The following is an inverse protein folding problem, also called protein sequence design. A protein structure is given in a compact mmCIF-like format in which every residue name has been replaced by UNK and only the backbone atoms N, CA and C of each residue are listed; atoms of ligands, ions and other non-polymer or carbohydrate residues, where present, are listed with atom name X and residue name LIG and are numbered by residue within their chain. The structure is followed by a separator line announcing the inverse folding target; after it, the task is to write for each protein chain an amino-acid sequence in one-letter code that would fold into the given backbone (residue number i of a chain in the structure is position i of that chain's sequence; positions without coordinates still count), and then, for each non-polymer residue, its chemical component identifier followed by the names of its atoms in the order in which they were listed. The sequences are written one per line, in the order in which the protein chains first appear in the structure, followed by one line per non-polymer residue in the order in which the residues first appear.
data_IF_501271511993
#
_entry.id   IF_501271511993
#
_cell.length_a   1.000
_cell.length_b   1.000
_cell.length_c   1.000
_cell.angle_alpha   90.00
_cell.angle_beta   90.00
_cell.angle_gamma   90.00
#
_symmetry.space_group_name_H-M   'P 1'
#
loop_
_entity.id
_entity.type
_entity.pdbx_description
1 polymer ?
#
# COMPACT_ATOMS: atom_id res chain seq x y z
N UNK A 1 -14.00 -51.45 23.36
CA UNK A 1 -14.15 -49.93 24.26
C UNK A 1 -12.94 -49.40 23.76
N UNK A 2 -11.79 -50.49 24.24
CA UNK A 2 -10.48 -50.01 23.85
C UNK A 2 -9.65 -49.74 22.96
N UNK A 3 -10.04 -50.19 22.31
CA UNK A 3 -9.23 -50.07 20.50
C UNK A 3 -9.88 -48.91 19.86
N UNK A 4 -11.09 -48.12 20.66
CA UNK A 4 -11.49 -46.71 19.62
C UNK A 4 -10.29 -45.89 19.98
N UNK A 5 -9.58 -45.54 21.84
CA UNK A 5 -8.92 -44.44 22.10
C UNK A 5 -7.69 -44.58 21.13
N UNK A 6 -7.02 -45.71 20.95
CA UNK A 6 -6.17 -45.65 19.99
C UNK A 6 -6.14 -44.97 18.85
N UNK A 7 -7.20 -44.90 17.64
CA UNK A 7 -7.36 -44.42 16.72
C UNK A 7 -7.62 -42.90 16.76
N UNK A 8 -8.61 -42.39 17.68
CA UNK A 8 -8.41 -40.99 18.23
C UNK A 8 -6.86 -40.40 18.66
N UNK A 9 -6.17 -41.19 19.03
CA UNK A 9 -4.88 -40.80 19.50
C UNK A 9 -3.65 -40.75 17.80
N UNK A 10 -4.29 -41.23 17.25
CA UNK A 10 -3.30 -41.38 16.11
C UNK A 10 -3.73 -40.50 15.12
N UNK A 11 -5.26 -39.88 15.14
CA UNK A 11 -5.93 -38.63 14.08
C UNK A 11 -5.59 -37.70 14.69
N UNK A 12 -5.53 -37.72 16.13
CA UNK A 12 -5.32 -36.19 16.73
C UNK A 12 -3.15 -35.69 16.35
N UNK A 13 -2.74 -36.92 16.22
CA UNK A 13 -1.03 -36.92 16.10
C UNK A 13 -0.87 -36.61 14.63
N UNK A 14 -1.98 -36.98 13.93
CA UNK A 14 -1.65 -36.70 12.14
C UNK A 14 -1.86 -35.49 12.32
N UNK A 15 -3.31 -34.70 12.79
CA UNK A 15 -3.35 -33.48 12.44
C UNK A 15 -2.57 -32.49 13.10
N UNK A 16 -1.69 -32.47 14.06
CA UNK A 16 -1.44 -31.93 14.75
C UNK A 16 0.59 -32.27 13.93
N UNK A 17 1.01 -32.75 13.89
CA UNK A 17 2.16 -33.28 12.77
C UNK A 17 1.69 -32.55 11.10
N UNK A 18 1.04 -32.39 10.57
CA UNK A 18 0.68 -31.60 9.24
C UNK A 18 0.39 -30.02 9.63
N UNK A 19 0.03 -29.30 10.61
CA UNK A 19 0.02 -28.01 11.13
C UNK A 19 1.55 -27.60 11.04
N UNK A 20 2.70 -28.67 11.03
CA UNK A 20 4.46 -28.30 11.38
C UNK A 20 4.67 -27.80 10.03
N UNK A 21 3.89 -28.42 8.77
CA UNK A 21 4.62 -28.49 6.97
C UNK A 21 4.32 -27.21 7.11
N UNK A 22 3.86 -26.01 7.46
CA UNK A 22 3.37 -24.72 6.36
C UNK A 22 5.11 -24.38 6.12
N UNK A 23 5.98 -24.06 5.13
CA UNK A 23 6.76 -23.62 4.68
C UNK A 23 7.11 -22.18 5.44
N UNK A 24 8.19 -22.33 6.39
CA UNK A 24 8.37 -20.57 6.67
C UNK A 24 8.24 -19.83 4.89
N UNK A 25 7.68 -18.78 4.71
CA UNK A 25 8.69 -18.00 3.55
C UNK A 25 10.13 -17.74 3.98
N UNK A 26 10.60 -17.60 2.86
CA UNK A 26 11.94 -17.26 2.96
C UNK A 26 12.04 -16.05 3.42
N UNK A 27 13.22 -15.86 4.31
CA UNK A 27 13.73 -14.75 4.99
C UNK A 27 14.27 -13.71 3.99
N UNK A 28 13.57 -12.89 3.48
CA UNK A 28 13.81 -12.32 2.63
C UNK A 28 15.30 -11.18 2.87
N UNK A 29 16.45 -11.61 3.04
CA UNK A 29 17.62 -10.73 3.41
C UNK A 29 16.88 -9.39 3.28
N UNK A 30 17.52 -8.81 4.33
CA UNK A 30 17.70 -7.44 4.24
C UNK A 30 18.37 -6.81 3.34
N UNK A 31 17.93 -6.34 2.70
CA UNK A 31 19.28 -5.91 1.70
C UNK A 31 19.23 -4.46 2.55
N UNK A 32 20.48 -4.14 3.81
CA UNK A 32 20.66 -2.69 4.10
C UNK A 32 21.48 -1.90 3.01
N UNK A 33 20.68 -1.34 2.25
CA UNK A 33 21.60 0.24 1.73
C UNK A 33 22.52 0.51 2.47
N UNK A 34 23.59 0.92 2.39
CA UNK A 34 24.71 1.09 3.13
C UNK A 34 24.69 2.48 2.27
N UNK A 35 23.62 3.84 2.65
CA UNK A 35 23.62 4.71 2.31
C UNK A 35 24.97 5.74 2.50
N UNK A 36 25.92 5.93 1.63
CA UNK A 36 27.07 6.46 1.55
C UNK A 36 26.80 7.49 1.68
N UNK A 37 26.99 8.34 3.44
CA UNK A 37 26.90 9.18 3.71
C UNK A 37 28.05 10.61 3.50
N UNK A 38 27.80 11.14 1.83
CA UNK A 38 28.90 11.72 1.68
C UNK A 38 29.28 13.25 2.51
N UNK A 39 30.68 12.95 3.42
CA UNK A 39 30.85 14.44 4.45
C UNK A 39 30.61 15.47 3.68
N UNK A 40 29.58 16.08 4.89
CA UNK A 40 29.29 17.79 4.83
C UNK A 40 30.30 18.43 5.20
N UNK A 41 30.59 19.25 3.45
CA UNK A 41 32.22 19.54 4.08
C UNK A 41 31.20 21.05 4.93
N UNK A 42 31.81 21.04 5.94
CA UNK A 42 31.84 22.41 6.97
C UNK A 42 32.56 23.60 6.04
N UNK A 43 31.93 24.59 5.21
CA UNK A 43 32.53 25.48 5.38
C UNK A 43 32.06 26.81 6.40
N UNK A 44 33.40 27.87 6.72
CA UNK A 44 32.91 28.73 7.70
C UNK A 44 32.38 30.12 6.89
N UNK A 45 31.56 30.53 7.60
CA UNK A 45 31.09 31.99 7.30
C UNK A 45 31.27 32.86 5.85
N UNK A 46 30.32 33.73 5.92
CA UNK A 46 30.51 34.99 5.56
C UNK A 46 28.49 35.38 5.74
N UNK A 47 28.81 36.94 6.46
CA UNK A 47 27.48 37.86 6.61
C UNK A 47 27.34 38.26 5.20
N UNK A 48 26.02 39.20 5.74
CA UNK A 48 25.14 40.23 4.90
C UNK A 48 25.18 39.70 3.36
N UNK A 49 23.64 39.94 3.18
CA UNK A 49 22.99 40.98 2.60
C UNK A 49 21.38 41.38 2.56
N UNK A 50 20.72 41.87 2.87
CA UNK A 50 19.50 41.87 2.68
C UNK A 50 19.30 42.50 1.48
N UNK A 51 19.22 41.71 0.74
CA UNK A 51 18.28 42.11 -0.42
C UNK A 51 16.48 42.01 -0.67
N UNK A 52 16.17 43.16 -0.66
CA UNK A 52 14.93 43.29 -1.13
C UNK A 52 14.46 42.49 -2.66
N UNK A 53 14.19 41.38 -2.78
CA UNK A 53 13.72 40.99 -3.97
C UNK A 53 11.82 41.13 -3.97
N UNK A 54 11.47 42.29 -5.00
CA UNK A 54 10.50 42.54 -5.06
C UNK A 54 9.61 41.22 -5.22
N UNK A 55 8.97 41.05 -4.35
CA UNK A 55 7.36 39.96 -4.50
C UNK A 55 6.80 40.52 -5.58
N UNK A 56 6.79 39.85 -6.89
CA UNK A 56 5.97 39.96 -8.32
C UNK A 56 5.89 38.71 -8.95
N UNK A 57 3.91 38.37 -8.74
CA UNK A 57 4.36 37.36 -9.58
C UNK A 57 3.59 35.86 -8.87
N UNK A 58 2.42 35.81 -8.55
CA UNK A 58 1.51 34.65 -7.57
C UNK A 58 1.31 33.96 -8.99
N UNK A 59 2.19 33.48 -9.33
CA UNK A 59 1.42 32.34 -10.39
C UNK A 59 0.57 31.40 -9.98
N UNK A 60 -0.73 31.85 -10.65
CA UNK A 60 -2.03 31.12 -10.42
C UNK A 60 -1.59 29.58 -11.14
N UNK A 61 -0.77 28.76 -10.40
CA UNK A 61 -1.10 27.58 -10.45
C UNK A 61 -1.79 26.73 -9.55
N UNK A 62 -2.99 27.30 -10.12
CA UNK A 62 -4.30 26.11 -9.68
C UNK A 62 -4.28 25.04 -10.18
N UNK A 63 -3.74 23.57 -9.49
CA UNK A 63 -3.72 22.89 -10.00
C UNK A 63 -5.12 22.34 -11.19
N UNK A 64 -4.48 22.40 -12.06
CA UNK A 64 -5.56 22.13 -13.49
C UNK A 64 -5.94 20.66 -12.89
N UNK A 65 -7.63 20.93 -12.61
CA UNK A 65 -8.31 19.52 -12.12
C UNK A 65 -8.35 18.61 -13.19
N UNK A 66 -7.32 17.87 -14.02
CA UNK A 66 -7.52 17.21 -15.27
C UNK A 66 -8.25 16.05 -14.65
N UNK A 67 -9.68 16.85 -15.06
CA UNK A 67 -10.72 15.47 -14.66
C UNK A 67 -10.50 14.61 -15.85
N UNK A 68 -9.66 13.51 -15.32
CA UNK A 68 -9.26 12.21 -16.04
C UNK A 68 -11.09 11.32 -15.78
N UNK A 69 -11.83 11.36 -16.82
CA UNK A 69 -12.78 10.72 -17.33
C UNK A 69 -13.18 9.36 -16.98
N UNK A 70 -13.65 9.09 -15.90
CA UNK A 70 -13.26 7.28 -15.65
C UNK A 70 -14.07 6.82 -16.15
N UNK A 71 -14.76 7.35 -17.49
CA UNK A 71 -16.01 6.45 -18.23
C UNK A 71 -15.13 5.30 -19.14
N UNK A 72 -13.90 5.17 -18.97
CA UNK A 72 -13.52 3.79 -19.44
C UNK A 72 -12.99 2.07 -18.67
N UNK A 73 -13.54 2.27 -17.62
CA UNK A 73 -13.44 1.25 -16.63
C UNK A 73 -14.90 0.10 -16.80
N UNK A 74 -14.60 -0.53 -18.39
CA UNK A 74 -15.57 -1.38 -18.95
C UNK A 74 -14.92 -2.74 -18.57
N UNK A 75 -15.52 -3.95 -17.63
CA UNK A 75 -15.70 -4.69 -17.34
C UNK A 75 -14.74 -5.44 -16.22
N UNK A 76 -15.44 -4.99 -14.70
CA UNK A 76 -15.16 -5.48 -14.06
C UNK A 76 -13.86 -5.62 -12.87
N UNK A 77 -12.82 -5.44 -13.92
CA UNK A 77 -11.27 -5.32 -13.71
C UNK A 77 -11.03 -4.05 -12.93
N UNK A 78 -10.28 -4.11 -11.99
CA UNK A 78 -9.64 -2.88 -11.35
C UNK A 78 -8.11 -2.51 -11.60
N UNK A 79 -7.66 -1.37 -12.19
CA UNK A 79 -6.14 -1.34 -12.31
C UNK A 79 -5.50 -1.80 -11.47
N UNK A 80 -3.88 -2.31 -11.54
CA UNK A 80 -2.76 -2.20 -10.58
C UNK A 80 -2.63 -0.93 -10.18
N UNK A 81 -2.52 -1.05 -8.87
CA UNK A 81 -2.56 0.62 -8.13
C UNK A 81 -0.99 0.33 -7.21
N UNK A 82 -0.18 1.40 -6.93
CA UNK A 82 1.24 2.12 -5.98
C UNK A 82 0.24 2.30 -5.11
N UNK A 83 -0.10 1.93 -3.77
CA UNK A 83 -0.58 2.15 -2.10
C UNK A 83 0.72 2.63 -1.97
N UNK A 84 0.35 3.71 -1.06
CA UNK A 84 1.38 4.36 -0.06
C UNK A 84 0.82 4.39 1.22
N UNK A 85 1.10 3.23 1.67
CA UNK A 85 0.20 3.10 3.32
C UNK A 85 1.02 2.67 4.54
N UNK A 86 0.20 3.49 5.58
CA UNK A 86 1.02 3.30 6.71
C UNK A 86 0.71 1.65 7.58
N UNK A 87 1.41 1.42 8.47
CA UNK A 87 0.98 0.40 9.03
C UNK A 87 0.54 0.43 10.60
N UNK A 88 0.02 -0.04 11.31
CA UNK A 88 -0.25 -0.50 12.72
C UNK A 88 0.69 -0.07 13.77
N UNK A 89 2.00 0.27 12.98
CA UNK A 89 3.39 0.76 14.01
C UNK A 89 3.36 2.07 13.08
N UNK A 90 3.22 2.86 12.53
CA UNK A 90 3.37 3.78 11.80
C UNK A 90 4.41 3.89 11.26
N UNK A 91 5.01 2.78 10.63
CA UNK A 91 5.25 2.43 9.10
C UNK A 91 4.50 2.53 7.79
N UNK A 92 5.40 3.62 7.20
CA UNK A 92 4.80 3.98 5.86
C UNK A 92 5.42 3.33 4.54
N UNK A 93 4.88 2.29 3.82
CA UNK A 93 5.33 1.53 3.19
C UNK A 93 4.71 1.80 1.51
N UNK A 94 4.91 1.54 0.37
CA UNK A 94 4.64 1.17 -0.63
C UNK A 94 4.28 0.19 -1.44
N UNK A 95 3.39 -0.10 -1.57
CA UNK A 95 2.49 -1.68 -1.90
C UNK A 95 2.18 -1.58 -3.31
N UNK A 96 2.42 -2.50 -4.05
CA UNK A 96 1.81 -3.01 -5.31
C UNK A 96 0.86 -3.58 -5.25
N UNK A 97 -0.38 -3.21 -5.64
CA UNK A 97 -1.80 -4.32 -5.61
C UNK A 97 -2.51 -4.03 -5.98
N UNK A 98 -3.16 -5.38 -6.36
CA UNK A 98 -4.62 -5.65 -7.12
C UNK A 98 -5.96 -5.47 -6.43
N UNK A 99 -6.55 -4.19 -6.73
CA UNK A 99 -8.00 -4.52 -5.59
C UNK A 99 -9.04 -5.00 -6.46
N UNK A 100 -9.94 -6.07 -5.25
CA UNK A 100 -11.35 -6.60 -5.44
C UNK A 100 -12.07 -5.39 -5.63
N UNK A 101 -13.47 -5.40 -6.28
CA UNK A 101 -14.52 -5.27 -6.07
C UNK A 101 -15.36 -5.59 -4.84
N UNK A 102 -14.98 -6.07 -3.88
CA UNK A 102 -15.73 -7.36 -3.04
C UNK A 102 -15.73 -6.82 -1.42
N UNK A 103 -17.05 -6.61 -1.37
CA UNK A 103 -16.91 -6.17 0.24
C UNK A 103 -18.19 -5.27 0.61
N UNK A 104 -18.82 -5.54 1.80
CA UNK A 104 -20.24 -4.85 1.93
C UNK A 104 -19.05 -3.84 3.13
N UNK A 105 -18.11 -3.46 3.62
CA UNK A 105 -17.20 -2.75 4.47
C UNK A 105 -16.94 -1.44 3.94
N UNK A 106 -16.97 -0.38 4.47
CA UNK A 106 -16.86 1.01 4.01
C UNK A 106 -15.85 1.17 4.55
N UNK A 107 -14.85 0.73 5.60
CA UNK A 107 -13.97 0.72 6.12
C UNK A 107 -12.52 0.35 5.65
N UNK A 108 -12.49 -0.96 4.73
CA UNK A 108 -11.59 -1.69 4.51
C UNK A 108 -12.59 -2.32 2.82
N UNK A 109 -11.02 -2.21 2.37
CA UNK A 109 -11.06 -3.25 0.93
C UNK A 109 -10.30 -4.34 0.84
N UNK A 110 -10.69 -5.15 0.11
CA UNK A 110 -9.60 -6.37 -0.27
C UNK A 110 -8.65 -6.21 -1.22
N UNK A 111 -7.04 -6.69 -1.34
CA UNK A 111 -6.73 -6.59 -2.71
C UNK A 111 -5.91 -7.59 -2.35
N UNK A 112 -5.16 -8.37 -3.55
CA UNK A 112 -3.88 -8.98 -3.82
C UNK A 112 -2.70 -7.92 -3.59
N UNK A 113 -1.91 -8.17 -2.70
CA UNK A 113 -0.37 -7.70 -2.66
C UNK A 113 0.65 -8.34 -2.87
N UNK A 114 1.36 -7.80 -3.95
CA UNK A 114 2.39 -8.53 -5.02
C UNK A 114 4.00 -8.37 -3.79
N UNK A 115 3.83 -8.22 -2.65
CA UNK A 115 5.06 -7.81 -1.98
C UNK A 115 5.16 -8.79 -1.21
N UNK A 116 3.94 -9.66 -0.45
CA UNK A 116 3.59 -10.57 -0.03
C UNK A 116 3.05 -11.81 -0.45
N UNK A 117 2.86 -12.22 -1.80
CA UNK A 117 2.36 -13.10 -2.75
C UNK A 117 0.98 -13.19 -2.00
N UNK A 118 -0.16 -12.67 -1.44
CA UNK A 118 -1.08 -13.16 -1.25
C UNK A 118 -2.33 -11.99 -1.07
N UNK A 119 -3.63 -12.46 -0.65
CA UNK A 119 -4.65 -11.49 -0.13
C UNK A 119 -4.31 -10.89 0.96
N UNK A 120 -4.59 -9.70 1.19
CA UNK A 120 -4.61 -8.76 2.26
C UNK A 120 -5.88 -7.77 2.43
N UNK A 121 -6.17 -7.45 3.88
CA UNK A 121 -7.59 -6.15 3.66
C UNK A 121 -6.84 -5.00 4.10
N UNK A 122 -7.14 -4.22 3.90
CA UNK A 122 -6.49 -2.88 3.55
C UNK A 122 -7.64 -1.62 4.33
N UNK A 123 -6.92 -0.91 5.46
CA UNK A 123 -8.33 0.31 5.67
C UNK A 123 -7.98 1.67 4.62
N UNK A 124 -8.74 2.27 4.46
CA UNK A 124 -8.80 3.04 3.63
C UNK A 124 -8.44 4.17 4.48
N UNK A 125 -8.49 4.56 5.93
CA UNK A 125 -8.10 5.51 6.67
C UNK A 125 -6.15 5.40 7.15
N UNK A 126 -5.84 4.46 6.47
CA UNK A 126 -4.33 4.44 6.32
C UNK A 126 -3.51 4.15 5.11
N UNK A 127 -4.44 4.42 3.90
CA UNK A 127 -4.16 4.83 3.02
C UNK A 127 -3.62 6.59 2.73
N UNK A 128 -2.53 6.89 2.63
CA UNK A 128 -2.48 8.63 2.16
C UNK A 128 -2.37 8.93 0.64
N UNK A 129 -2.32 7.83 -0.09
CA UNK A 129 -2.65 7.99 -1.46
C UNK A 129 -2.59 6.60 -2.39
N UNK A 130 -3.02 6.69 -3.28
CA UNK A 130 -2.82 5.75 -4.52
C UNK A 130 -2.25 6.02 -6.10
N UNK A 131 -1.63 5.48 -6.47
CA UNK A 131 -0.99 5.69 -7.89
C UNK A 131 -1.58 4.99 -9.14
N UNK A 132 -2.87 4.90 -10.08
CA UNK A 132 -2.87 3.95 -10.79
C UNK A 132 -1.86 3.59 -11.64
N UNK A 133 -1.50 2.31 -11.87
CA UNK A 133 0.05 2.67 -12.68
C UNK A 133 -0.24 2.09 -14.34
N UNK A 134 -1.41 2.31 -14.84
CA UNK A 134 -1.92 2.47 -16.45
C UNK A 134 -1.38 3.73 -16.12
N UNK A 135 -2.32 4.85 -16.23
CA UNK A 135 -2.17 6.19 -16.15
C UNK A 135 -0.97 7.09 -15.58
N UNK A 136 -0.92 6.67 -14.44
CA UNK A 136 0.11 7.55 -13.35
C UNK A 136 -0.66 8.52 -12.48
N UNK A 137 -2.37 8.33 -12.64
CA UNK A 137 -2.87 9.36 -11.65
C UNK A 137 -2.86 9.02 -9.88
N UNK A 138 -2.94 9.88 -9.47
CA UNK A 138 -2.71 10.06 -8.49
C UNK A 138 -4.19 9.94 -7.82
N UNK A 139 -4.50 9.15 -6.87
CA UNK A 139 -5.65 8.97 -6.53
C UNK A 139 -5.92 9.40 -4.84
N UNK A 140 -6.60 10.28 -4.64
CA UNK A 140 -7.44 10.27 -3.06
C UNK A 140 -7.75 9.33 -2.24
N UNK A 141 -7.67 9.38 -1.28
CA UNK A 141 -8.18 8.37 -0.43
C UNK A 141 -10.20 8.20 -0.99
N UNK A 142 -10.41 9.10 -1.02
CA UNK A 142 -11.83 9.65 -2.24
C UNK A 142 -12.22 8.90 -3.41
N UNK A 143 -10.92 9.14 -4.21
CA UNK A 143 -11.29 8.28 -5.74
C UNK A 143 -10.92 6.86 -5.55
N UNK A 144 -9.99 6.91 -4.36
CA UNK A 144 -9.80 5.60 -4.54
C UNK A 144 -10.88 4.50 -3.80
N UNK A 145 -12.04 5.17 -2.94
CA UNK A 145 -12.90 4.86 -2.22
C UNK A 145 -14.01 5.10 -3.50
N UNK A 146 -14.02 5.80 -3.93
CA UNK A 146 -15.43 5.29 -5.43
C UNK A 146 -14.99 4.35 -6.03
N UNK A 147 -13.49 4.24 -6.77
CA UNK A 147 -12.78 3.32 -7.80
C UNK A 147 -13.53 1.70 -7.62
N UNK A 148 -13.28 1.54 -5.91
CA UNK A 148 -13.50 0.03 -5.39
C UNK A 148 -14.88 -0.26 -5.04
N UNK A 149 -15.84 1.10 -4.60
CA UNK A 149 -17.24 0.79 -5.07
C UNK A 149 -18.01 1.74 -5.03
N UNK A 150 -18.37 2.03 -6.52
CA UNK A 150 -18.86 2.51 -7.74
C UNK A 150 -20.57 3.00 -7.50
N UNK A 151 -20.96 2.04 -6.97
CA UNK A 151 -22.41 1.92 -6.06
C UNK A 151 -22.99 2.74 -5.02
N UNK A 152 -21.08 3.45 -4.11
CA UNK A 152 -21.94 4.15 -3.04
C UNK A 152 -21.46 5.18 -2.92
N UNK A 153 -22.67 6.13 -2.51
CA UNK A 153 -22.67 8.12 -2.49
C UNK A 153 -21.65 8.05 -1.39
#
# INVERSE_FOLDING_TARGET
MAHYFVLLGILVYLIYKWETRVPRPPIRARITIEEDVLPQATGPNGSSSLELVDEQSSNDLRPKQIDVSYKRLTRGILPVLRLKYTNTREQTYYRLIEPYRKGANLDYFQAFCHEENTRRSFRFDRVEHAIDMNTGEILSAYKLFKLIHPTRD
#
